data_IF_327530046815
#
_entry.id   IF_327530046815
#
_cell.length_a   1.000
_cell.length_b   1.000
_cell.length_c   1.000
_cell.angle_alpha   90.00
_cell.angle_beta   90.00
_cell.angle_gamma   90.00
#
_symmetry.space_group_name_H-M   'P 1'
#
loop_
_entity.id
_entity.type
_entity.pdbx_description
1 polymer ?
#
# COMPACT_ATOMS: atom_id res chain seq x y z
N UNK A 1 15.98 6.92 21.61
CA UNK A 1 15.65 8.23 22.36
C UNK A 1 14.61 8.32 23.03
N UNK A 2 13.28 7.74 22.51
CA UNK A 2 12.02 7.82 22.88
C UNK A 2 12.22 7.69 24.52
N UNK A 3 12.68 6.40 24.73
CA UNK A 3 12.41 5.79 26.36
C UNK A 3 13.58 6.59 27.19
N UNK A 4 14.67 7.21 26.68
CA UNK A 4 15.19 8.19 27.87
C UNK A 4 14.32 9.74 27.77
N UNK A 5 12.87 10.08 27.18
CA UNK A 5 12.41 11.17 27.45
C UNK A 5 11.23 10.48 27.70
N UNK A 6 11.16 9.67 28.45
CA UNK A 6 9.83 8.70 29.30
C UNK A 6 8.61 8.70 28.26
N UNK A 7 8.98 8.90 26.81
CA UNK A 7 7.78 8.53 25.71
C UNK A 7 7.88 7.62 25.14
N UNK A 8 6.50 6.90 24.94
CA UNK A 8 6.48 5.63 23.61
C UNK A 8 5.95 5.97 22.30
N UNK A 9 5.93 5.12 21.16
CA UNK A 9 5.21 5.29 20.08
C UNK A 9 3.92 4.34 19.93
N UNK A 10 2.69 5.61 20.25
CA UNK A 10 1.42 4.52 20.24
C UNK A 10 0.86 4.69 18.81
N UNK A 11 1.45 5.09 17.51
CA UNK A 11 1.13 4.30 16.58
C UNK A 11 2.35 4.72 15.91
N UNK A 12 2.16 3.59 15.21
CA UNK A 12 3.55 3.70 13.63
C UNK A 12 2.27 3.94 12.26
N UNK A 13 2.77 5.03 11.45
CA UNK A 13 1.93 5.15 10.02
C UNK A 13 3.15 4.63 9.26
N UNK A 14 3.13 3.96 8.50
CA UNK A 14 4.12 3.43 7.69
C UNK A 14 3.66 3.63 6.09
N UNK A 15 3.92 5.29 5.46
CA UNK A 15 2.87 6.05 4.29
C UNK A 15 4.79 5.94 3.38
N UNK A 16 5.18 6.21 3.90
CA UNK A 16 5.89 6.41 2.80
C UNK A 16 6.72 5.38 1.62
N UNK A 17 6.82 6.15 0.57
CA UNK A 17 6.43 4.89 -0.54
C UNK A 17 7.22 5.28 -1.72
N UNK A 18 7.47 4.52 -2.91
CA UNK A 18 8.29 4.76 -3.80
C UNK A 18 7.42 3.81 -4.90
N UNK A 19 7.29 4.88 -6.46
CA UNK A 19 6.93 4.22 -7.57
C UNK A 19 7.53 3.97 -8.29
N UNK A 20 7.53 2.63 -9.51
CA UNK A 20 8.20 2.91 -10.77
C UNK A 20 7.37 2.52 -11.90
N UNK A 21 7.26 3.34 -12.85
CA UNK A 21 6.79 2.67 -14.09
C UNK A 21 7.67 2.98 -14.87
N UNK A 22 7.12 1.53 -15.92
CA UNK A 22 7.94 1.31 -17.15
C UNK A 22 7.66 -0.18 -17.34
N UNK A 23 8.01 -0.76 -18.75
CA UNK A 23 8.82 -1.43 -18.54
C UNK A 23 9.65 -2.33 -17.51
N UNK A 24 9.43 -3.16 -17.15
CA UNK A 24 11.01 -3.61 -16.19
C UNK A 24 12.29 -3.83 -16.25
N UNK A 25 12.43 -3.92 -17.99
CA UNK A 25 14.01 -4.22 -18.22
C UNK A 25 14.60 -2.36 -18.66
N UNK A 26 13.34 -1.54 -18.65
CA UNK A 26 13.93 -0.29 -18.35
C UNK A 26 14.13 0.48 -16.94
N UNK A 27 13.74 -0.55 -16.02
CA UNK A 27 14.14 0.40 -14.79
C UNK A 27 15.61 -0.63 -14.05
N UNK A 28 16.37 0.66 -13.56
CA UNK A 28 18.20 0.26 -13.18
C UNK A 28 17.54 -0.52 -11.68
N UNK A 29 19.02 -2.00 -11.79
CA UNK A 29 19.02 -2.45 -10.13
C UNK A 29 18.81 -1.66 -9.14
N UNK A 30 19.55 -0.08 -9.18
CA UNK A 30 19.63 0.57 -8.57
C UNK A 30 18.20 1.22 -7.80
N UNK A 31 17.26 1.55 -8.67
CA UNK A 31 16.27 1.90 -8.26
C UNK A 31 15.33 0.81 -8.31
N UNK A 32 15.37 -0.65 -8.48
CA UNK A 32 14.49 -1.38 -7.50
C UNK A 32 15.17 -1.53 -6.51
N UNK A 33 16.34 -1.54 -6.06
CA UNK A 33 17.01 -1.88 -5.12
C UNK A 33 16.39 -0.54 -4.03
N UNK A 34 16.34 0.18 -4.08
CA UNK A 34 15.56 1.57 -3.80
C UNK A 34 14.28 1.52 -2.94
N UNK A 35 13.10 0.75 -3.78
CA UNK A 35 11.59 0.15 -4.04
C UNK A 35 11.82 -0.52 -3.02
N UNK A 36 12.64 -1.50 -3.29
CA UNK A 36 12.46 -2.75 -2.28
C UNK A 36 12.83 -2.18 -0.79
N UNK A 37 14.00 -1.59 -0.83
CA UNK A 37 14.69 -0.61 0.63
C UNK A 37 13.36 -0.22 1.25
N UNK A 38 12.79 1.02 0.57
CA UNK A 38 11.83 1.53 1.24
C UNK A 38 10.57 0.96 0.97
N UNK A 39 9.72 0.63 0.18
CA UNK A 39 8.84 0.16 0.17
C UNK A 39 8.56 -1.34 1.41
N UNK A 40 9.13 -2.37 1.17
CA UNK A 40 9.44 -3.55 1.44
C UNK A 40 10.21 -3.88 3.14
N UNK A 41 11.62 -3.20 2.75
CA UNK A 41 12.35 -3.53 4.00
C UNK A 41 11.84 -2.79 5.31
N UNK A 42 12.17 -1.58 4.79
CA UNK A 42 11.73 -0.10 6.27
C UNK A 42 10.26 -0.54 6.92
N UNK A 43 9.16 -1.31 5.90
CA UNK A 43 8.10 -1.37 6.36
C UNK A 43 8.16 -2.47 7.50
N UNK A 44 8.71 -3.08 7.30
CA UNK A 44 8.93 -4.70 8.29
C UNK A 44 10.09 -4.63 9.28
N UNK A 45 10.90 -3.76 8.89
CA UNK A 45 11.95 -3.89 10.01
C UNK A 45 11.60 -2.69 11.01
N UNK A 46 10.67 -1.41 10.42
CA UNK A 46 9.99 -0.32 11.48
C UNK A 46 8.40 -1.01 12.17
N UNK A 47 7.76 -2.42 11.44
CA UNK A 47 6.71 -2.60 12.25
C UNK A 47 7.12 -3.63 13.44
N UNK A 48 8.76 -4.61 13.09
CA UNK A 48 9.13 -5.38 13.50
C UNK A 48 9.48 -4.99 14.99
N UNK A 49 10.12 -3.15 15.20
CA UNK A 49 10.90 -3.06 15.89
C UNK A 49 9.87 -2.23 16.85
N UNK A 50 8.71 -1.78 16.70
CA UNK A 50 7.97 -1.21 17.91
C UNK A 50 6.80 -2.45 18.63
N UNK A 51 6.36 -3.48 17.59
CA UNK A 51 5.62 -4.08 18.07
C UNK A 51 5.26 -4.68 19.55
N UNK A 52 6.59 -5.48 19.94
CA UNK A 52 6.85 -5.81 21.34
C UNK A 52 6.86 -4.82 22.47
N UNK A 53 7.12 -3.57 22.32
CA UNK A 53 6.69 -2.67 23.25
C UNK A 53 4.90 -2.27 23.24
N UNK A 54 4.72 -2.42 21.89
CA UNK A 54 2.71 -2.56 22.16
C UNK A 54 2.63 -3.76 22.92
N UNK A 55 3.28 -4.36 22.13
CA UNK A 55 2.30 -5.86 22.84
C UNK A 55 2.09 -6.37 24.54
N UNK A 56 3.62 -5.38 25.17
CA UNK A 56 3.57 -5.30 26.52
C UNK A 56 3.32 -4.77 27.55
N UNK A 57 2.65 -3.32 26.57
CA UNK A 57 1.86 -2.66 26.81
C UNK A 57 0.18 -3.08 26.92
N UNK A 58 0.21 -3.80 26.05
CA UNK A 58 -1.22 -3.59 25.45
C UNK A 58 -2.03 -2.89 25.35
N UNK A 59 -1.50 -1.97 24.02
CA UNK A 59 -1.60 -0.93 23.66
C UNK A 59 -0.75 -0.23 22.53
N UNK A 60 -1.12 0.56 21.40
CA UNK A 60 -1.16 0.84 20.46
C UNK A 60 -1.52 0.05 19.11
N UNK A 61 -0.64 0.98 17.92
CA UNK A 61 -1.25 0.35 16.72
C UNK A 61 -0.57 -0.07 15.60
N UNK A 62 -0.13 -0.41 14.33
CA UNK A 62 0.61 -0.21 13.22
C UNK A 62 -0.26 -0.01 11.93
N UNK A 63 -0.36 0.97 11.46
CA UNK A 63 -0.83 1.60 9.76
C UNK A 63 -0.16 1.42 8.67
N UNK A 64 -0.16 0.30 7.60
CA UNK A 64 0.85 0.37 6.58
C UNK A 64 -0.04 0.32 5.82
N UNK A 65 0.69 1.43 5.05
CA UNK A 65 0.14 2.03 3.51
C UNK A 65 0.65 1.37 2.13
N UNK A 66 -0.73 0.08 1.62
CA UNK A 66 -0.28 -0.36 1.09
C UNK A 66 -1.23 0.25 -0.59
N UNK A 67 -1.81 -0.66 -1.59
CA UNK A 67 -2.33 -0.10 -2.58
C UNK A 67 -3.42 -0.85 -2.77
N UNK A 68 -4.59 -0.35 -3.68
CA UNK A 68 -5.71 -1.68 -4.30
C UNK A 68 -4.49 -2.49 -5.46
N UNK A 69 -3.46 -1.85 -6.02
CA UNK A 69 -2.58 -3.05 -6.62
C UNK A 69 -1.71 -3.88 -6.27
N UNK A 70 -1.85 -4.05 -4.74
CA UNK A 70 -1.80 -5.16 -4.10
C UNK A 70 -2.33 -6.67 -4.10
N UNK A 71 -3.94 -6.67 -5.03
CA UNK A 71 -4.67 -7.48 -5.22
C UNK A 71 -4.09 -7.88 -6.75
N UNK A 72 -3.29 -7.82 -7.47
CA UNK A 72 -3.18 -7.89 -8.80
C UNK A 72 -1.96 -7.77 -9.21
N UNK A 73 -0.92 -8.65 -10.24
CA UNK A 73 0.14 -8.03 -10.67
C UNK A 73 0.27 -7.05 -11.56
N UNK A 74 0.81 -6.24 -11.61
CA UNK A 74 1.09 -5.02 -12.45
C UNK A 74 2.10 -4.74 -13.28
N UNK A 75 1.77 -5.38 -14.74
CA UNK A 75 2.60 -5.34 -15.79
C UNK A 75 3.21 -3.78 -16.02
N UNK A 76 4.52 -3.12 -16.26
CA UNK A 76 4.98 -2.32 -16.28
C UNK A 76 5.11 -1.04 -14.87
N UNK A 77 4.28 -1.83 -13.48
CA UNK A 77 4.55 -1.08 -12.49
C UNK A 77 5.04 -2.62 -11.52
N UNK A 78 5.92 -3.80 -11.71
CA UNK A 78 5.99 -4.40 -11.55
C UNK A 78 6.64 -4.87 -10.05
N UNK A 79 8.03 -4.14 -9.92
CA UNK A 79 8.48 -4.13 -8.49
C UNK A 79 7.58 -3.27 -7.23
N UNK A 80 6.52 -1.94 -7.78
CA UNK A 80 5.93 -1.48 -7.26
C UNK A 80 4.50 -2.64 -6.48
N UNK A 81 3.82 -3.01 -7.49
CA UNK A 81 2.55 -3.64 -7.06
C UNK A 81 3.07 -5.02 -6.42
N UNK A 82 4.04 -5.99 -6.98
CA UNK A 82 4.99 -7.08 -5.83
C UNK A 82 5.07 -6.37 -4.31
N UNK A 83 5.84 -5.44 -4.15
CA UNK A 83 6.05 -4.33 -2.69
C UNK A 83 4.36 -4.18 -2.34
N UNK A 84 3.75 -3.63 -2.61
CA UNK A 84 2.28 -3.31 -2.23
C UNK A 84 1.62 -5.11 -1.61
N UNK A 85 1.59 -6.03 -2.52
CA UNK A 85 1.32 -7.20 -2.27
C UNK A 85 2.41 -7.87 -1.17
N UNK A 86 3.23 -7.96 -0.95
CA UNK A 86 3.83 -7.98 0.36
C UNK A 86 3.37 -7.43 1.18
N UNK A 87 3.50 -6.00 1.36
CA UNK A 87 3.21 -5.19 2.51
C UNK A 87 1.47 -5.30 2.97
N UNK A 88 0.52 -5.73 2.04
CA UNK A 88 -0.76 -5.97 2.60
C UNK A 88 -0.49 -7.97 3.10
N UNK A 89 -0.25 -8.73 2.49
CA UNK A 89 0.37 -9.84 2.68
C UNK A 89 0.43 -9.97 4.30
N UNK A 90 2.03 -9.53 4.84
CA UNK A 90 2.81 -9.18 5.76
C UNK A 90 1.53 -8.11 6.77
N UNK A 91 0.87 -7.15 6.70
CA UNK A 91 0.05 -6.81 7.76
C UNK A 91 -1.15 -7.48 8.28
N UNK A 92 -1.97 -8.52 7.22
CA UNK A 92 -3.17 -9.58 7.44
C UNK A 92 -2.41 -10.62 8.37
N UNK A 93 -1.02 -10.63 8.07
CA UNK A 93 -0.68 -12.27 8.90
C UNK A 93 -0.50 -11.75 10.55
N UNK A 94 0.33 -10.47 10.37
CA UNK A 94 0.78 -9.62 11.97
C UNK A 94 -0.35 -9.58 12.81
N UNK A 95 -2.04 -8.68 11.97
CA UNK A 95 -3.23 -8.56 12.48
C UNK A 95 -3.40 -10.15 13.12
N UNK A 96 -3.43 -11.33 12.17
CA UNK A 96 -3.64 -11.71 13.13
C UNK A 96 -2.55 -12.63 14.51
N UNK A 97 -1.39 -12.40 14.04
CA UNK A 97 -0.51 -13.51 15.19
C UNK A 97 -1.04 -12.01 16.60
N UNK A 98 -0.91 -10.77 16.20
CA UNK A 98 -1.24 -9.99 17.44
C UNK A 98 -2.56 -10.08 18.06
N UNK A 99 -3.56 -10.47 17.08
CA UNK A 99 -4.81 -10.84 17.92
C UNK A 99 -5.08 -10.79 18.89
N UNK A 100 -5.85 -10.01 19.67
CA UNK A 100 -6.12 -9.92 21.56
C UNK A 100 -5.11 -9.72 22.40
N UNK A 101 -3.67 -8.92 21.77
CA UNK A 101 -3.07 -8.30 22.58
C UNK A 101 -2.95 -6.77 22.95
N UNK A 102 -4.38 -6.34 22.38
CA UNK A 102 -4.44 -5.12 22.63
C UNK A 102 -3.96 -3.90 21.26
N UNK A 103 -3.24 -4.59 20.36
CA UNK A 103 -2.67 -3.78 19.32
C UNK A 103 -3.09 -3.79 17.88
N UNK A 104 -3.40 -2.75 17.47
CA UNK A 104 -4.16 -2.54 16.26
C UNK A 104 -3.26 -2.88 14.88
N UNK A 105 -3.45 -4.01 14.16
CA UNK A 105 -2.46 -3.57 13.22
C UNK A 105 -3.29 -3.84 11.35
N UNK A 106 -3.07 -2.36 10.68
CA UNK A 106 -3.98 -2.25 9.87
C UNK A 106 -3.49 -2.08 8.28
N UNK A 107 -4.12 -2.46 7.01
CA UNK A 107 -3.41 -2.33 6.09
C UNK A 107 -4.93 -0.95 5.42
N UNK A 108 -3.97 -0.30 4.84
CA UNK A 108 -4.40 0.96 4.20
C UNK A 108 -4.41 1.14 2.65
N UNK A 109 -5.35 0.29 1.90
CA UNK A 109 -5.40 0.12 0.36
C UNK A 109 -6.38 1.28 -0.98
N UNK A 110 -5.49 2.11 -0.63
CA UNK A 110 -6.10 3.09 -1.56
C UNK A 110 -6.20 3.23 -3.30
N UNK A 111 -7.18 3.31 -3.41
CA UNK A 111 -6.85 3.66 -5.19
C UNK A 111 -6.20 4.93 -5.25
N UNK A 112 -6.11 5.36 -6.60
CA UNK A 112 -5.63 6.62 -6.97
C UNK A 112 -5.93 7.56 -6.04
N UNK A 113 -4.95 8.37 -5.70
CA UNK A 113 -4.74 9.77 -4.40
C UNK A 113 -4.39 10.61 -5.11
N UNK A 114 -4.82 12.44 -5.21
CA UNK A 114 -4.93 13.54 -5.68
C UNK A 114 -3.25 14.05 -4.90
N UNK A 115 -2.22 13.75 -5.66
CA UNK A 115 -0.72 13.72 -5.09
C UNK A 115 0.19 13.97 -5.54
N UNK A 116 1.44 14.28 -5.83
CA UNK A 116 2.96 14.24 -6.72
C UNK A 116 3.16 12.58 -6.76
N UNK A 117 2.44 11.94 -6.35
CA UNK A 117 3.07 10.19 -6.15
C UNK A 117 2.86 9.87 -8.01
N UNK A 118 2.23 9.85 -8.36
CA UNK A 118 1.71 9.46 -9.48
C UNK A 118 2.71 10.12 -11.05
N UNK A 119 2.99 11.34 -10.89
CA UNK A 119 3.61 11.96 -11.18
C UNK A 119 5.26 11.56 -11.11
N UNK A 120 5.88 11.32 -9.75
CA UNK A 120 7.10 10.81 -9.35
C UNK A 120 7.32 9.50 -9.93
N UNK A 121 6.35 8.35 -9.51
CA UNK A 121 6.51 7.24 -9.69
C UNK A 121 6.35 7.37 -11.79
N UNK A 122 6.64 8.16 -12.64
CA UNK A 122 5.98 8.21 -14.12
C UNK A 122 4.17 7.91 -14.92
N UNK A 123 3.44 7.16 -13.43
CA UNK A 123 2.38 7.00 -14.31
C UNK A 123 1.20 7.89 -14.46
N UNK A 124 1.77 9.19 -14.82
CA UNK A 124 0.76 10.04 -14.70
C UNK A 124 -0.55 10.43 -15.61
N UNK A 125 0.14 9.94 -17.07
CA UNK A 125 -0.81 9.21 -18.67
C UNK A 125 -0.88 8.03 -18.84
N UNK A 126 -1.09 7.60 -17.72
CA UNK A 126 -1.56 6.03 -17.74
C UNK A 126 -2.93 5.77 -18.23
N UNK A 127 -3.69 4.92 -18.82
CA UNK A 127 -4.93 4.59 -18.67
C UNK A 127 -6.02 4.63 -17.75
N UNK A 128 -5.12 3.80 -16.66
CA UNK A 128 -6.14 3.88 -15.63
C UNK A 128 -6.08 5.08 -14.65
N UNK A 129 -5.01 5.49 -14.46
CA UNK A 129 -5.24 7.33 -14.11
C UNK A 129 -6.18 7.91 -14.85
N UNK A 130 -6.51 7.79 -15.85
CA UNK A 130 -7.82 8.24 -16.81
C UNK A 130 -8.83 8.05 -16.87
N UNK A 131 -9.15 6.69 -16.20
CA UNK A 131 -10.37 6.11 -15.96
C UNK A 131 -10.92 6.28 -14.71
N UNK A 132 -9.99 6.11 -13.55
CA UNK A 132 -10.13 5.74 -12.23
C UNK A 132 -10.28 6.97 -11.32
N UNK A 133 -11.39 7.53 -11.02
CA UNK A 133 -11.69 8.42 -10.05
C UNK A 133 -10.14 8.30 -9.10
N UNK A 134 -10.09 9.97 -9.16
CA UNK A 134 -8.98 9.88 -7.71
C UNK A 134 -9.50 10.38 -6.68
N UNK A 135 -9.21 10.15 -5.26
CA UNK A 135 -9.94 10.32 -4.10
C UNK A 135 -8.29 11.66 -3.34
N UNK A 136 -9.36 13.03 -3.11
CA UNK A 136 -8.70 13.22 -2.06
C UNK A 136 -7.82 12.86 -1.04
N UNK A 137 -6.58 13.02 -0.55
CA UNK A 137 -5.91 12.81 0.79
C UNK A 137 -6.40 12.93 1.57
N UNK A 138 -7.28 14.01 1.83
CA UNK A 138 -8.17 13.81 3.36
C UNK A 138 -9.03 13.14 3.41
N UNK A 139 -9.77 12.63 2.19
CA UNK A 139 -10.95 12.21 2.44
C UNK A 139 -10.00 10.43 2.73
N UNK A 140 -9.31 9.81 2.28
CA UNK A 140 -8.25 8.93 2.47
C UNK A 140 -7.67 8.59 3.40
N UNK A 141 -7.27 9.58 4.19
CA UNK A 141 -6.96 9.94 5.64
C UNK A 141 -7.85 9.85 6.95
N UNK A 142 -9.19 10.08 6.54
CA UNK A 142 -10.39 10.12 7.51
C UNK A 142 -11.12 9.01 7.61
N UNK A 143 -11.04 8.38 6.08
CA UNK A 143 -11.37 7.04 5.67
C UNK A 143 -10.18 5.78 6.83
N UNK A 144 -9.05 5.90 6.58
CA UNK A 144 -7.68 5.11 7.64
C UNK A 144 -8.25 5.47 8.94
N UNK A 145 -7.83 6.63 9.18
CA UNK A 145 -8.04 7.14 10.36
C UNK A 145 -9.56 6.22 11.33
N UNK A 146 -10.68 6.26 10.35
CA UNK A 146 -11.90 5.48 10.94
C UNK A 146 -11.78 3.91 11.06
N UNK A 147 -11.61 2.91 10.01
CA UNK A 147 -11.39 1.64 9.87
C UNK A 147 -10.35 2.08 10.80
N UNK A 148 -9.20 2.26 10.77
CA UNK A 148 -7.86 2.00 12.02
C UNK A 148 -8.72 1.81 13.49
N UNK A 149 -9.53 2.72 13.84
CA UNK A 149 -10.19 3.04 15.17
C UNK A 149 -11.69 1.99 15.48
N UNK A 150 -11.55 1.52 14.10
CA UNK A 150 -12.50 0.81 14.14
C UNK A 150 -11.64 -1.32 14.28
N UNK A 151 -10.67 -1.18 14.21
CA UNK A 151 -9.59 -2.17 14.26
C UNK A 151 -10.04 -3.13 12.69
N UNK A 152 -10.25 -2.34 12.11
CA UNK A 152 -10.56 -2.69 10.47
C UNK A 152 -9.02 -3.14 9.76
N UNK A 153 -8.88 -5.04 9.48
CA UNK A 153 -7.53 -5.47 9.17
C UNK A 153 -7.51 -5.00 7.74
N UNK A 154 -8.11 -4.87 6.86
CA UNK A 154 -7.94 -3.95 5.86
C UNK A 154 -9.42 -2.94 5.64
N UNK A 155 -8.45 -1.65 5.39
CA UNK A 155 -9.34 -0.45 4.79
C UNK A 155 -9.44 -0.27 3.54
N UNK A 156 -10.31 -0.32 2.75
CA UNK A 156 -10.02 0.56 1.01
C UNK A 156 -11.12 1.34 1.12
N UNK A 157 -10.56 2.68 1.29
CA UNK A 157 -11.55 3.70 0.89
C UNK A 157 -12.12 4.19 -0.52
N UNK A 158 -13.26 4.65 -0.29
CA UNK A 158 -14.48 4.39 -1.87
C UNK A 158 -14.61 3.16 -2.17
N UNK A 159 -16.22 3.20 -2.78
CA UNK A 159 -17.08 2.26 -2.84
C UNK A 159 -16.79 1.28 -4.04
N UNK A 160 -15.92 2.29 -5.28
CA UNK A 160 -15.58 2.03 -6.60
C UNK A 160 -14.36 1.26 -6.23
N UNK A 161 -13.63 1.57 -5.37
CA UNK A 161 -12.17 0.93 -5.30
C UNK A 161 -12.25 -0.13 -4.66
N UNK A 162 -13.53 -0.39 -3.52
CA UNK A 162 -13.97 -1.47 -2.57
C UNK A 162 -14.38 -2.75 -3.64
N UNK A 163 -15.67 -2.07 -4.66
CA UNK A 163 -16.23 -2.96 -5.51
C UNK A 163 -14.75 -3.83 -6.80
N UNK A 164 -14.27 -2.55 -6.94
CA UNK A 164 -12.86 -3.49 -7.97
C UNK A 164 -11.67 -4.53 -7.17
N UNK A 165 -11.67 -3.99 -5.48
CA UNK A 165 -10.97 -5.11 -4.94
C UNK A 165 -11.38 -6.43 -5.59
N UNK A 166 -12.78 -6.07 -4.59
CA UNK A 166 -13.74 -7.19 -4.95
C UNK A 166 -13.61 -8.31 -6.33
N UNK A 167 -14.18 -7.61 -7.31
CA UNK A 167 -13.57 -7.98 -8.67
C UNK A 167 -11.98 -9.19 -8.66
N UNK A 168 -11.26 -7.85 -8.50
CA UNK A 168 -9.51 -8.73 -8.37
C UNK A 168 -9.37 -9.75 -7.52
N UNK A 169 -10.45 -9.97 -6.63
CA UNK A 169 -10.20 -11.38 -6.04
C UNK A 169 -11.23 -12.34 -6.24
N UNK A 170 -11.91 -12.08 -6.90
CA UNK A 170 -12.43 -13.55 -8.12
C UNK A 170 -12.11 -13.55 -9.24
N UNK A 171 -11.25 -12.35 -10.05
CA UNK A 171 -11.46 -12.92 -11.48
C UNK A 171 -9.91 -13.89 -11.22
N UNK A 172 -9.56 -14.89 -11.76
CA UNK A 172 -8.36 -15.39 -11.91
C UNK A 172 -7.45 -14.34 -12.75
N UNK A 173 -6.13 -14.42 -12.33
CA UNK A 173 -4.96 -13.98 -12.77
C UNK A 173 -4.80 -13.75 -15.02
N UNK A 174 -5.22 -14.74 -15.55
CA UNK A 174 -5.01 -14.80 -16.81
C UNK A 174 -6.65 -13.69 -17.63
N UNK A 175 -7.45 -13.50 -16.64
CA UNK A 175 -8.18 -12.32 -16.93
C UNK A 175 -7.58 -10.78 -16.92
N UNK A 176 -7.11 -10.80 -15.14
CA UNK A 176 -6.89 -9.59 -14.45
C UNK A 176 -5.77 -8.95 -15.38
N UNK A 177 -4.48 -9.64 -15.42
CA UNK A 177 -3.06 -9.28 -16.16
C UNK A 177 -3.12 -8.64 -17.17
N UNK A 178 -3.77 -9.40 -18.50
CA UNK A 178 -3.54 -8.48 -19.67
C UNK A 178 -4.41 -6.74 -19.67
N UNK A 179 -5.91 -7.23 -18.69
CA UNK A 179 -6.71 -6.14 -18.35
C UNK A 179 -5.39 -4.84 -17.95
N UNK A 180 -4.65 -5.65 -16.93
CA UNK A 180 -4.08 -4.05 -15.99
C UNK A 180 -2.32 -3.79 -17.12
N UNK A 181 -2.18 -5.00 -17.76
CA UNK A 181 -1.24 -4.20 -19.25
C UNK A 181 -1.55 -3.17 -19.77
N UNK A 182 -2.83 -3.44 -20.25
CA UNK A 182 -3.57 -1.93 -21.22
C UNK A 182 -3.53 -0.73 -19.88
N UNK A 183 -4.28 -1.35 -18.99
CA UNK A 183 -4.56 0.23 -18.56
C UNK A 183 -3.39 0.81 -17.70
N UNK A 184 -2.14 -0.11 -17.42
CA UNK A 184 -0.96 0.70 -16.93
C UNK A 184 0.30 0.74 -17.92
N UNK A 185 -0.39 0.88 -19.52
CA UNK A 185 0.42 1.80 -20.59
C UNK A 185 0.72 2.88 -20.18
N UNK A 186 2.26 3.47 -20.03
CA UNK A 186 2.56 4.45 -19.34
C UNK A 186 2.26 5.56 -20.72
N UNK A 187 2.32 5.42 -22.08
CA UNK A 187 2.11 6.14 -23.33
C UNK A 187 0.49 5.24 -24.36
N UNK A 188 -0.17 5.78 -23.72
CA UNK A 188 -1.24 5.20 -24.60
C UNK A 188 -1.82 6.09 -25.74
N UNK A 189 -1.54 7.16 -25.86
CA UNK A 189 -1.54 8.05 -26.84
C UNK A 189 -0.72 8.87 -27.34
N UNK A 190 0.60 8.15 -27.23
CA UNK A 190 1.93 8.69 -27.98
C UNK A 190 2.12 7.61 -29.00
N UNK A 191 1.46 7.15 -29.91
CA UNK A 191 2.06 6.93 -31.12
C UNK A 191 2.48 7.54 -32.52
#
# INVERSE_FOLDING_TARGET
ALAGANLYLDVLVNNAAMGLAGPFLEQTPQEISRLVALNVESVTRLTRAVLPDMIARRQGGVLNVTSVGAYVPGPNQAAYYASKAYVLSLTEAIASEVAGHGVRVSALAPGPVETGFHHDMGAENSLYRMIVPSMTADRVAQSAYRGFMFGQRVIVPGVSNLAFVGALKVLPHIVTVPIMRMLLKRDFFQR
#
